data_IF_707974323289
#
_entry.id   IF_707974323289
#
_cell.length_a   1.000
_cell.length_b   1.000
_cell.length_c   1.000
_cell.angle_alpha   90.00
_cell.angle_beta   90.00
_cell.angle_gamma   90.00
#
_symmetry.space_group_name_H-M   'P 1'
#
loop_
_entity.id
_entity.type
_entity.pdbx_description
1 polymer ?
#
# COMPACT_ATOMS: atom_id res chain seq x y z
N UNK A 1 -6.68 10.69 11.85
CA UNK A 1 -5.35 10.85 11.47
C UNK A 1 -4.07 10.15 12.97
N UNK A 2 -4.91 10.32 13.84
CA UNK A 2 -4.46 9.16 14.95
C UNK A 2 -3.84 7.82 15.16
N UNK A 3 -4.96 7.16 14.30
CA UNK A 3 -4.53 5.70 13.94
C UNK A 3 -3.27 5.61 12.94
N UNK A 4 -3.29 6.45 11.76
CA UNK A 4 -2.11 6.44 10.90
C UNK A 4 -0.70 7.16 11.47
N UNK A 5 -1.00 8.21 12.27
CA UNK A 5 0.43 8.45 12.98
C UNK A 5 0.70 7.67 14.22
N UNK A 6 -0.44 6.77 14.93
CA UNK A 6 0.56 5.77 15.70
C UNK A 6 1.19 4.46 14.57
N UNK A 7 0.22 4.10 13.68
CA UNK A 7 0.46 2.86 12.95
C UNK A 7 2.23 2.94 11.92
N UNK A 8 1.80 4.68 11.50
CA UNK A 8 3.49 4.53 10.86
C UNK A 8 4.67 5.36 11.72
N UNK A 9 4.52 5.37 13.22
CA UNK A 9 4.84 5.75 13.96
C UNK A 9 5.69 6.99 14.03
N UNK A 10 4.77 8.05 13.54
CA UNK A 10 5.47 9.52 13.30
C UNK A 10 5.69 10.49 14.28
N UNK A 11 6.28 11.22 14.68
CA UNK A 11 6.68 12.33 15.82
C UNK A 11 6.86 13.20 14.74
N UNK A 12 6.47 14.24 16.25
CA UNK A 12 6.68 16.19 15.53
C UNK A 12 7.87 16.10 15.01
N UNK A 13 9.09 15.12 15.43
CA UNK A 13 10.46 15.89 14.84
C UNK A 13 10.75 14.92 13.42
N UNK A 14 9.60 14.30 12.86
CA UNK A 14 9.60 14.09 11.34
C UNK A 14 10.13 14.88 10.59
N UNK A 15 10.68 15.13 9.50
CA UNK A 15 11.01 15.69 8.40
C UNK A 15 10.91 14.94 6.91
N UNK A 16 9.30 15.46 6.89
CA UNK A 16 8.53 14.80 5.49
C UNK A 16 8.47 15.05 3.85
N UNK A 17 9.03 14.86 3.29
CA UNK A 17 9.21 14.95 1.55
C UNK A 17 7.84 14.44 1.58
N UNK A 18 6.93 15.45 0.87
CA UNK A 18 5.72 15.29 0.12
C UNK A 18 5.69 15.05 -1.41
N UNK A 19 6.30 13.88 -1.91
CA UNK A 19 6.80 14.08 -3.51
C UNK A 19 5.49 13.80 -4.28
N UNK A 20 4.32 12.64 -4.12
CA UNK A 20 2.86 12.81 -4.76
C UNK A 20 2.01 14.18 -4.65
N UNK A 21 1.31 13.55 -5.40
CA UNK A 21 0.31 15.07 -5.62
C UNK A 21 -0.72 14.83 -4.52
N UNK A 22 -0.84 16.12 -4.01
CA UNK A 22 -1.58 16.42 -2.86
C UNK A 22 -3.01 16.20 -3.34
N UNK A 23 -3.64 15.95 -4.50
CA UNK A 23 -5.22 15.38 -4.69
C UNK A 23 -5.22 13.96 -4.67
N UNK A 24 -4.00 13.34 -4.21
CA UNK A 24 -4.06 11.48 -3.76
C UNK A 24 -4.60 11.47 -2.22
N UNK A 25 -5.27 10.96 -2.18
CA UNK A 25 -6.05 11.14 -1.02
C UNK A 25 -4.81 10.09 -0.03
N UNK A 26 -4.25 9.42 0.13
CA UNK A 26 -2.89 8.92 0.68
C UNK A 26 -2.11 9.65 0.79
N UNK A 27 -1.59 10.49 -0.17
CA UNK A 27 -0.95 11.36 0.22
C UNK A 27 -1.30 13.03 0.99
N UNK A 28 -2.86 13.78 0.54
CA UNK A 28 -2.90 14.18 1.40
C UNK A 28 -3.32 13.92 2.56
N UNK A 29 -4.16 12.49 3.02
CA UNK A 29 -5.12 12.34 4.40
C UNK A 29 -3.73 11.44 4.93
N UNK A 30 -3.31 10.43 4.90
CA UNK A 30 -2.25 9.64 5.56
C UNK A 30 -0.95 10.36 6.05
N UNK A 31 -0.49 11.11 4.95
CA UNK A 31 0.81 11.67 5.50
C UNK A 31 0.76 13.48 5.45
N UNK A 32 0.22 14.08 4.83
CA UNK A 32 0.42 15.07 5.30
C UNK A 32 -0.82 16.10 6.12
N UNK A 33 -2.03 15.58 6.29
CA UNK A 33 -2.85 15.83 7.55
C UNK A 33 -2.18 15.39 9.11
N UNK A 34 -1.94 13.98 9.17
CA UNK A 34 -1.28 13.61 9.83
C UNK A 34 -0.04 13.98 10.34
N UNK A 35 0.38 14.81 9.62
CA UNK A 35 2.08 15.30 10.02
C UNK A 35 1.37 16.59 10.49
N UNK A 36 0.55 17.73 9.77
CA UNK A 36 -0.18 18.60 10.25
C UNK A 36 -0.13 18.58 12.26
N UNK A 37 -1.01 17.89 12.00
CA UNK A 37 -1.55 17.15 13.40
C UNK A 37 -0.56 16.80 14.61
N UNK A 38 0.55 16.80 14.25
CA UNK A 38 1.62 16.25 15.00
C UNK A 38 3.02 17.45 15.03
N UNK A 39 2.83 18.33 14.48
CA UNK A 39 3.29 19.28 13.86
C UNK A 39 4.91 18.64 13.44
N UNK A 40 4.93 17.95 12.58
CA UNK A 40 5.65 17.28 11.57
C UNK A 40 6.87 18.64 10.71
N UNK A 41 7.33 18.47 10.41
CA UNK A 41 8.16 19.69 8.96
C UNK A 41 7.97 18.97 8.04
N UNK A 42 6.91 19.29 7.19
CA UNK A 42 6.51 18.94 5.77
C UNK A 42 7.15 19.68 4.60
N UNK A 43 8.14 19.14 3.34
CA UNK A 43 8.31 19.49 2.39
C UNK A 43 7.94 19.23 1.20
N UNK A 44 7.33 19.70 0.58
CA UNK A 44 6.40 20.03 -0.77
C UNK A 44 7.42 19.64 -2.03
N UNK A 45 7.37 18.94 -3.23
CA UNK A 45 8.31 18.48 -4.18
C UNK A 45 6.88 18.76 -5.15
N UNK A 46 7.12 19.62 -6.05
CA UNK A 46 6.28 19.81 -7.22
C UNK A 46 6.02 18.51 -8.35
N UNK A 47 7.43 18.62 -8.62
CA UNK A 47 7.76 16.92 -9.68
C UNK A 47 8.77 16.01 -8.64
N UNK A 48 8.20 14.90 -8.92
CA UNK A 48 8.91 13.52 -7.90
C UNK A 48 9.80 13.14 -8.84
N UNK A 49 10.89 13.67 -9.45
CA UNK A 49 11.57 13.54 -10.37
C UNK A 49 12.64 12.54 -9.41
N UNK A 50 13.69 11.58 -9.58
CA UNK A 50 14.27 10.64 -8.60
C UNK A 50 15.46 11.81 -8.02
N UNK A 51 16.22 11.87 -9.37
CA UNK A 51 17.35 13.10 -8.76
C UNK A 51 16.86 14.22 -7.97
N UNK A 52 15.73 14.97 -8.11
CA UNK A 52 15.25 16.18 -7.18
C UNK A 52 14.81 15.37 -5.85
N UNK A 53 14.54 14.40 -5.71
CA UNK A 53 13.91 13.52 -4.27
C UNK A 53 14.81 13.27 -3.70
N UNK A 54 16.02 12.69 -4.29
CA UNK A 54 17.17 12.37 -3.57
C UNK A 54 17.98 13.51 -2.67
N UNK A 55 18.08 15.20 -4.11
CA UNK A 55 18.75 16.07 -3.45
C UNK A 55 17.57 16.32 -2.56
N UNK A 56 16.21 16.63 -2.25
CA UNK A 56 15.66 16.95 -1.28
C UNK A 56 15.92 16.72 -0.04
N UNK A 57 16.24 15.40 -0.19
CA UNK A 57 16.47 14.51 1.00
C UNK A 57 17.45 14.78 1.98
N UNK A 58 18.64 14.97 1.22
CA UNK A 58 20.35 15.51 1.67
C UNK A 58 20.32 17.05 2.12
N UNK A 59 19.27 17.67 0.80
CA UNK A 59 19.00 19.72 1.19
C UNK A 59 18.47 19.99 2.75
N UNK A 60 17.45 18.74 2.83
CA UNK A 60 16.62 19.23 3.86
C UNK A 60 16.32 18.50 4.93
N UNK A 61 17.53 17.37 5.24
CA UNK A 61 17.95 16.58 6.17
C UNK A 61 16.09 15.36 6.81
N UNK A 62 15.59 15.47 5.27
CA UNK A 62 14.60 14.68 5.13
C UNK A 62 14.74 13.28 5.65
N UNK A 63 13.88 12.93 6.89
CA UNK A 63 13.95 11.48 7.42
C UNK A 63 12.82 10.46 7.24
N UNK A 64 11.75 10.91 6.18
CA UNK A 64 10.33 10.39 6.08
C UNK A 64 10.02 10.23 4.54
N UNK A 65 9.43 9.68 3.72
CA UNK A 65 9.14 10.11 2.72
C UNK A 65 8.06 8.84 2.31
N UNK A 66 7.01 9.17 1.52
CA UNK A 66 5.99 8.03 1.06
C UNK A 66 6.09 8.27 -0.78
N UNK A 67 6.33 7.41 -1.30
CA UNK A 67 6.75 7.20 -2.42
C UNK A 67 5.64 5.58 -2.89
N UNK A 68 5.56 5.28 -4.23
CA UNK A 68 4.53 4.78 -5.29
C UNK A 68 5.91 3.77 -4.92
N UNK A 69 5.86 2.73 -5.36
CA UNK A 69 6.73 1.59 -5.80
C UNK A 69 7.25 1.74 -6.81
N UNK A 70 7.03 2.08 -8.21
CA UNK A 70 7.48 2.85 -8.91
C UNK A 70 8.59 3.77 -9.13
N UNK A 71 8.33 4.99 -7.80
CA UNK A 71 9.36 6.04 -7.85
C UNK A 71 10.50 5.17 -6.69
N UNK A 72 10.48 4.25 -5.92
CA UNK A 72 11.31 3.30 -5.20
C UNK A 72 12.31 2.76 -6.44
N UNK A 73 11.41 1.74 -7.13
CA UNK A 73 13.00 1.76 -8.01
C UNK A 73 13.62 2.45 -8.89
N UNK A 74 12.83 3.76 -9.54
CA UNK A 74 13.54 4.66 -9.89
C UNK A 74 14.42 5.21 -9.38
N UNK A 75 14.56 5.56 -7.40
CA UNK A 75 15.26 5.76 -6.67
C UNK A 75 16.42 4.65 -6.25
N UNK A 76 16.32 3.45 -6.61
CA UNK A 76 16.94 2.41 -6.59
C UNK A 76 18.46 2.57 -7.23
N UNK A 77 17.76 2.90 -8.77
CA UNK A 77 18.86 3.14 -9.61
C UNK A 77 19.93 4.21 -9.27
N UNK A 78 19.13 5.09 -8.67
CA UNK A 78 20.66 6.25 -8.42
C UNK A 78 21.37 5.80 -7.28
N UNK A 79 20.36 5.29 -6.24
CA UNK A 79 21.44 4.47 -4.84
C UNK A 79 21.72 3.66 -4.87
N UNK A 80 21.44 2.98 -5.69
CA UNK A 80 22.81 1.76 -6.56
C UNK A 80 24.23 2.55 -6.65
N UNK A 81 24.54 3.63 -6.67
CA UNK A 81 25.75 4.52 -7.89
C UNK A 81 25.95 5.37 -5.87
N UNK A 82 24.69 5.94 -5.51
CA UNK A 82 25.44 6.72 -4.53
C UNK A 82 24.28 6.56 -3.43
N UNK A 83 24.49 5.99 -2.65
CA UNK A 83 23.62 5.49 -1.27
C UNK A 83 23.82 6.24 -0.35
N UNK A 84 24.71 7.21 0.09
CA UNK A 84 24.69 8.67 1.04
C UNK A 84 23.90 9.20 0.47
N UNK A 85 23.10 9.68 -0.85
CA UNK A 85 21.84 10.37 -0.76
C UNK A 85 20.95 10.06 -0.45
N UNK A 86 20.83 8.86 0.36
CA UNK A 86 19.40 7.85 0.72
C UNK A 86 19.87 8.17 2.69
N UNK A 87 21.15 8.41 3.31
CA UNK A 87 21.58 8.48 4.43
C UNK A 87 20.99 8.95 5.62
N UNK A 88 19.91 9.72 5.17
CA UNK A 88 19.38 10.37 5.81
C UNK A 88 17.94 9.90 6.49
N UNK A 89 17.20 9.19 5.36
CA UNK A 89 16.07 8.79 5.31
C UNK A 89 16.09 7.30 6.62
N UNK A 90 15.08 7.20 7.52
CA UNK A 90 14.79 6.32 8.52
C UNK A 90 13.35 5.63 8.48
N UNK A 91 13.08 6.23 7.38
CA UNK A 91 10.73 6.30 7.04
C UNK A 91 10.92 5.86 5.65
N UNK A 92 10.82 4.78 5.37
CA UNK A 92 9.89 4.83 3.75
C UNK A 92 8.96 3.86 3.77
N UNK A 93 7.75 4.75 3.17
CA UNK A 93 6.40 4.29 3.55
C UNK A 93 5.98 3.88 1.89
N UNK A 94 5.42 2.70 1.34
CA UNK A 94 5.47 2.40 0.09
C UNK A 94 3.92 1.78 0.14
N UNK A 95 2.99 2.31 -1.18
CA UNK A 95 2.05 1.45 -1.11
C UNK A 95 0.97 1.96 -2.70
N UNK A 96 -0.40 1.75 -2.38
CA UNK A 96 -1.09 1.66 -3.47
C UNK A 96 -0.61 1.07 -4.91
N UNK A 97 0.44 -0.30 -4.91
CA UNK A 97 1.04 -0.64 -5.76
C UNK A 97 2.06 -2.34 -4.93
N UNK A 98 2.04 -2.83 -5.83
CA UNK A 98 3.02 -4.18 -4.82
C UNK A 98 4.27 -3.72 -5.25
N UNK A 99 5.15 -3.68 -4.08
CA UNK A 99 6.88 -3.53 -4.06
C UNK A 99 7.73 -4.54 -4.32
N UNK A 100 7.84 -4.80 -5.67
CA UNK A 100 9.17 -6.58 -5.49
C UNK A 100 9.80 -6.33 -4.84
N UNK A 101 9.68 -8.00 -4.38
CA UNK A 101 10.62 -7.87 -3.16
C UNK A 101 12.19 -8.35 -3.18
N UNK A 102 12.43 -8.05 -4.40
CA UNK A 102 13.62 -7.84 -5.03
C UNK A 102 14.52 -6.06 -4.70
N UNK A 103 13.55 -5.50 -5.40
CA UNK A 103 13.52 -4.42 -5.00
C UNK A 103 13.66 -3.75 -3.67
N UNK A 104 12.81 -4.12 -2.99
CA UNK A 104 13.05 -3.82 -1.29
C UNK A 104 13.97 -4.74 -0.56
N UNK A 105 14.41 -5.39 -0.92
CA UNK A 105 15.96 -6.37 -0.34
C UNK A 105 16.95 -5.61 -0.61
N UNK A 106 17.04 -5.15 -2.23
CA UNK A 106 17.99 -4.46 -2.53
C UNK A 106 18.40 -3.04 -1.79
N UNK A 107 17.38 -2.20 -1.79
CA UNK A 107 16.61 -1.31 -0.87
C UNK A 107 17.22 -1.52 0.53
N UNK A 108 16.73 -2.29 1.26
CA UNK A 108 17.32 -2.61 2.64
C UNK A 108 18.81 -2.89 2.56
N UNK A 109 19.48 -3.77 1.71
CA UNK A 109 20.66 -3.71 1.74
C UNK A 109 21.38 -2.71 1.56
N UNK A 110 21.24 -1.48 0.94
CA UNK A 110 21.88 -0.61 0.39
C UNK A 110 21.44 0.71 1.64
N UNK A 111 20.72 0.70 2.85
CA UNK A 111 20.18 1.56 3.57
C UNK A 111 19.44 0.68 4.61
N UNK A 112 20.67 0.10 5.40
CA UNK A 112 20.46 -0.61 6.36
C UNK A 112 19.67 -0.09 7.65
N UNK A 113 19.80 1.21 7.88
CA UNK A 113 18.83 1.86 9.00
C UNK A 113 18.16 2.46 8.42
N UNK A 114 17.32 1.99 7.31
CA UNK A 114 15.92 2.46 6.51
C UNK A 114 14.74 1.27 7.16
N UNK A 115 13.58 1.79 7.89
CA UNK A 115 12.60 0.84 8.27
C UNK A 115 11.56 0.68 6.91
N UNK A 116 11.41 0.25 6.17
CA UNK A 116 10.04 0.48 5.25
C UNK A 116 8.70 -0.29 5.74
N UNK A 117 7.59 0.18 5.34
CA UNK A 117 6.32 0.19 5.95
C UNK A 117 5.30 -0.08 4.60
N UNK A 118 4.51 -1.02 4.78
CA UNK A 118 3.66 -1.19 3.35
C UNK A 118 2.46 -0.38 3.85
N UNK A 119 1.72 0.37 3.15
CA UNK A 119 0.63 0.74 3.57
C UNK A 119 -0.67 0.70 2.42
N UNK A 120 -1.57 -0.16 2.51
CA UNK A 120 -2.62 -0.45 2.49
C UNK A 120 -4.06 0.20 2.36
N UNK A 121 -4.83 -0.17 1.45
CA UNK A 121 -5.90 0.78 1.88
C UNK A 121 -6.75 1.58 0.80
N UNK A 122 -7.50 2.10 1.13
CA UNK A 122 -8.17 2.29 -0.22
C UNK A 122 -8.74 4.25 0.46
N UNK A 123 -9.24 5.21 -0.75
CA UNK A 123 -9.71 6.51 -0.26
C UNK A 123 -11.48 5.92 0.73
N UNK A 124 -12.00 4.92 0.53
CA UNK A 124 -13.33 4.59 1.18
C UNK A 124 -13.12 5.04 2.82
N UNK A 125 -11.69 4.54 2.99
CA UNK A 125 -11.37 3.83 4.76
C UNK A 125 -9.84 4.93 5.32
N UNK A 126 -10.27 6.29 4.40
CA UNK A 126 -9.71 7.47 5.24
C UNK A 126 -7.83 7.71 4.76
N UNK A 127 -7.16 7.16 4.32
CA UNK A 127 -7.43 6.18 3.22
C UNK A 127 -6.49 4.73 4.14
N UNK A 128 -5.90 4.52 5.00
CA UNK A 128 -5.11 4.04 5.64
C UNK A 128 -5.96 2.36 6.35
N UNK A 129 -6.01 1.57 5.75
CA UNK A 129 -6.44 -0.03 6.09
C UNK A 129 -5.53 -0.90 7.11
N UNK A 130 -4.44 -0.87 6.76
CA UNK A 130 -3.77 -1.77 7.35
C UNK A 130 -2.03 -1.26 7.12
N UNK A 131 -1.30 -1.51 8.26
CA UNK A 131 0.26 -1.54 7.68
C UNK A 131 1.12 -2.24 7.79
N UNK A 132 1.82 -2.87 7.11
CA UNK A 132 3.20 -3.87 7.46
C UNK A 132 4.30 -2.98 7.89
N UNK A 133 4.97 -3.26 9.35
CA UNK A 133 6.13 -2.63 10.07
C UNK A 133 7.40 -2.98 9.35
N UNK A 134 8.35 -2.46 9.34
CA UNK A 134 9.58 -2.45 9.32
C UNK A 134 9.82 -4.16 9.59
N UNK A 135 10.11 -4.45 10.99
CA UNK A 135 10.36 -5.64 11.72
C UNK A 135 9.57 -7.11 11.33
N UNK A 136 8.21 -6.60 10.37
CA UNK A 136 7.26 -7.92 9.71
C UNK A 136 7.97 -8.08 8.81
N UNK A 137 8.76 -7.89 7.60
CA UNK A 137 9.16 -7.95 6.61
C UNK A 137 9.66 -9.00 6.09
N UNK A 138 10.27 -9.59 6.78
CA UNK A 138 11.17 -11.01 7.15
C UNK A 138 10.75 -11.77 6.71
N UNK A 139 9.66 -12.17 7.73
CA UNK A 139 8.65 -12.91 7.83
C UNK A 139 7.43 -12.93 6.84
N UNK A 140 6.96 -12.27 6.35
CA UNK A 140 6.18 -11.67 5.68
C UNK A 140 6.19 -10.56 4.62
N UNK A 141 7.14 -11.10 3.47
CA UNK A 141 7.62 -10.13 2.79
C UNK A 141 6.49 -9.93 1.49
N UNK A 142 5.18 -10.72 1.34
CA UNK A 142 4.36 -10.42 0.43
C UNK A 142 3.22 -9.41 1.41
N UNK A 143 3.21 -9.58 2.56
CA UNK A 143 1.81 -9.06 3.05
C UNK A 143 1.48 -7.92 3.55
N UNK A 144 0.02 -7.21 3.07
CA UNK A 144 -0.32 -5.89 3.49
C UNK A 144 -0.37 -5.23 4.48
N UNK A 145 0.17 -6.38 5.63
CA UNK A 145 0.45 -6.38 7.08
C UNK A 145 -1.08 -6.44 7.60
N UNK A 146 -0.65 -6.08 8.85
CA UNK A 146 -2.39 -5.77 9.35
C UNK A 146 -3.43 -4.57 9.90
N UNK A 147 -4.75 -4.69 10.25
CA UNK A 147 -5.34 -3.61 10.60
C UNK A 147 -4.83 -2.78 11.54
N UNK A 148 -5.06 -1.16 11.18
CA UNK A 148 -4.40 -0.66 12.05
C UNK A 148 -5.27 0.01 13.10
N UNK A 149 -4.86 0.49 14.00
CA UNK A 149 -6.37 1.06 15.50
C UNK A 149 -7.08 1.51 14.82
N UNK A 150 -8.24 1.08 15.62
CA UNK A 150 -9.79 1.77 14.77
C UNK A 150 -10.20 1.09 14.09
N UNK A 151 -9.90 -0.26 13.13
CA UNK A 151 -10.20 -0.93 12.25
C UNK A 151 -10.35 -2.34 12.56
N UNK A 152 -11.49 -2.39 12.40
CA UNK A 152 -12.03 -4.00 12.55
C UNK A 152 -11.35 -3.85 11.14
N UNK A 153 -11.31 -5.21 10.78
CA UNK A 153 -11.32 -5.92 9.59
C UNK A 153 -11.12 -7.67 8.99
N UNK A 154 -12.04 -8.03 8.57
CA UNK A 154 -12.44 -9.97 8.50
C UNK A 154 -11.59 -9.81 6.88
N UNK A 155 -11.70 -11.21 6.78
CA UNK A 155 -11.90 -11.69 5.37
C UNK A 155 -12.67 -12.86 5.33
N UNK A 156 -13.64 -12.44 4.36
CA UNK A 156 -15.17 -13.68 4.34
C UNK A 156 -15.17 -13.53 2.87
N UNK A 157 -16.23 -15.12 3.13
CA UNK A 157 -16.99 -15.76 1.80
C UNK A 157 -17.94 -14.74 1.26
N UNK A 158 -18.55 -14.98 0.29
CA UNK A 158 -19.75 -14.66 -0.44
C UNK A 158 -20.70 -14.57 0.34
N UNK A 159 -20.87 -15.58 1.59
CA UNK A 159 -21.66 -15.36 2.48
C UNK A 159 -21.76 -14.62 4.04
N UNK A 160 -20.55 -14.00 3.90
CA UNK A 160 -19.96 -12.84 4.87
C UNK A 160 -19.60 -14.13 5.79
N UNK A 161 -19.31 -15.40 5.98
CA UNK A 161 -18.50 -15.67 6.90
C UNK A 161 -17.37 -16.10 7.01
N UNK A 162 -16.46 -15.60 7.91
CA UNK A 162 -14.91 -16.02 8.11
C UNK A 162 -14.09 -16.69 7.17
N UNK A 163 -13.39 -17.08 6.54
CA UNK A 163 -12.74 -17.98 5.48
C UNK A 163 -11.36 -18.76 6.87
N UNK A 164 -11.02 -19.55 6.59
CA UNK A 164 -10.06 -20.04 7.63
C UNK A 164 -8.48 -19.71 7.01
N UNK A 165 -7.62 -19.43 7.90
CA UNK A 165 -6.19 -18.78 7.57
C UNK A 165 -5.48 -19.20 6.49
N UNK A 166 -5.42 -18.84 5.67
CA UNK A 166 -4.78 -18.95 3.85
C UNK A 166 -5.81 -19.05 3.18
N UNK A 167 -7.05 -19.49 3.40
CA UNK A 167 -8.01 -19.07 2.43
C UNK A 167 -8.15 -17.62 1.59
N UNK A 168 -8.98 -17.80 0.64
CA UNK A 168 -9.07 -16.68 0.03
C UNK A 168 -10.44 -15.57 0.32
N UNK A 169 -11.46 -15.13 0.19
CA UNK A 169 -11.57 -14.16 0.75
C UNK A 169 -11.90 -12.59 0.16
N UNK A 170 -13.05 -11.70 0.39
CA UNK A 170 -13.35 -10.63 0.50
C UNK A 170 -12.90 -9.53 1.50
N UNK A 171 -11.64 -8.69 1.76
CA UNK A 171 -11.66 -7.93 2.97
C UNK A 171 -12.41 -6.78 3.43
N UNK A 172 -13.35 -7.23 4.25
CA UNK A 172 -14.34 -6.26 4.44
C UNK A 172 -13.79 -4.92 5.74
N UNK A 173 -14.03 -3.98 5.98
CA UNK A 173 -13.95 -3.17 6.60
C UNK A 173 -14.89 -2.91 7.39
N UNK A 174 -14.78 -2.40 8.99
CA UNK A 174 -15.89 -1.44 10.14
C UNK A 174 -15.03 -0.17 10.65
N UNK A 175 -14.79 0.67 10.13
CA UNK A 175 -14.07 1.61 11.26
C UNK A 175 -15.07 3.32 11.24
N UNK A 176 -15.01 4.14 12.32
CA UNK A 176 -15.17 5.28 12.59
C UNK A 176 -14.53 6.22 11.11
N UNK A 177 -13.70 6.15 10.60
CA UNK A 177 -12.81 6.17 9.63
C UNK A 177 -13.43 6.62 8.16
N UNK A 178 -14.04 5.18 8.25
CA UNK A 178 -15.52 5.24 6.61
C UNK A 178 -15.78 6.74 6.34
N UNK A 179 -15.99 6.44 4.89
CA UNK A 179 -17.01 7.67 4.45
C UNK A 179 -18.22 7.41 4.73
N UNK A 180 -18.86 8.15 4.53
CA UNK A 180 -20.59 8.18 4.87
C UNK A 180 -21.09 7.17 3.35
N UNK A 181 -20.30 7.36 2.40
CA UNK A 181 -21.30 6.94 1.06
C UNK A 181 -20.65 7.63 -0.16
N UNK A 182 -21.03 6.95 -1.13
CA UNK A 182 -20.55 8.05 -2.26
C UNK A 182 -21.65 8.87 -2.86
N UNK A 183 -21.23 10.05 -3.12
CA UNK A 183 -22.23 11.27 -3.63
C UNK A 183 -22.74 10.85 -4.44
N UNK A 184 -24.24 11.51 -4.50
CA UNK A 184 -25.75 10.88 -5.17
C UNK A 184 -25.31 9.68 -6.06
N UNK A 185 -25.18 8.35 -5.08
CA UNK A 185 -25.09 7.00 -5.49
C UNK A 185 -25.53 6.29 -4.43
N UNK A 186 -26.79 6.49 -4.11
CA UNK A 186 -27.68 6.00 -3.09
C UNK A 186 -27.33 4.29 -2.97
N UNK A 187 -27.42 3.77 -3.89
CA UNK A 187 -27.50 2.09 -4.81
C UNK A 187 -26.22 1.82 -4.63
N UNK A 188 -25.13 2.18 -4.88
CA UNK A 188 -23.64 1.53 -4.82
C UNK A 188 -22.80 2.35 -3.52
N UNK A 189 -23.58 2.73 -2.59
CA UNK A 189 -23.56 2.49 -1.13
C UNK A 189 -24.00 2.05 -0.46
N UNK A 190 -25.38 1.52 -0.74
CA UNK A 190 -25.96 0.69 -0.15
C UNK A 190 -25.04 -0.89 -0.31
N UNK A 191 -24.68 -1.02 -1.42
CA UNK A 191 -24.03 -2.40 -1.81
C UNK A 191 -22.90 -2.63 -0.82
N UNK A 192 -22.10 -0.96 -1.18
CA UNK A 192 -20.52 -1.24 -0.45
C UNK A 192 -20.77 -1.53 0.09
N UNK A 193 -21.58 -0.86 1.64
CA UNK A 193 -22.07 -1.28 2.71
C UNK A 193 -22.77 -1.86 3.28
N UNK A 194 -23.00 -2.70 2.85
CA UNK A 194 -24.04 -4.55 2.23
C UNK A 194 -23.63 -4.86 4.10
N UNK A 195 -24.55 -5.39 4.91
CA UNK A 195 -24.50 -6.08 6.20
C UNK A 195 -23.64 -5.12 7.36
N UNK A 196 -24.03 -4.05 7.21
CA UNK A 196 -22.74 -3.05 7.99
C UNK A 196 -21.76 -3.44 8.22
N UNK A 197 -21.25 -3.69 7.10
CA UNK A 197 -19.56 -4.03 6.64
C UNK A 197 -19.09 -3.11 5.54
N UNK A 198 -18.09 -2.58 5.26
CA UNK A 198 -17.62 -1.75 4.20
C UNK A 198 -16.86 -2.99 2.74
N UNK A 199 -17.47 -3.01 1.77
CA UNK A 199 -16.92 -4.39 0.86
C UNK A 199 -15.82 -3.43 0.24
N UNK A 200 -14.40 -4.19 0.14
CA UNK A 200 -13.46 -3.12 -0.16
C UNK A 200 -13.51 -3.44 -2.13
N UNK A 201 -13.45 -4.77 -1.92
CA UNK A 201 -13.77 -5.34 -3.64
C UNK A 201 -12.21 -6.14 -3.42
N UNK A 202 -11.53 -6.24 -2.93
CA UNK A 202 -10.00 -6.40 -2.57
C UNK A 202 -10.47 -7.85 -2.31
N UNK A 203 -9.91 -8.89 -3.20
CA UNK A 203 -9.21 -10.39 -2.27
C UNK A 203 -8.22 -10.38 -1.82
N UNK A 204 -8.14 -11.23 -0.14
CA UNK A 204 -7.03 -11.27 0.49
C UNK A 204 -6.69 -12.87 1.04
N UNK A 205 -5.66 -13.59 1.23
CA UNK A 205 -5.63 -14.30 2.52
C UNK A 205 -4.96 -13.67 3.57
N UNK A 206 -5.49 -14.35 4.83
CA UNK A 206 -5.46 -13.85 5.78
C UNK A 206 -4.71 -14.95 6.79
N UNK A 207 -3.64 -14.21 7.58
CA UNK A 207 -3.19 -15.71 8.65
C UNK A 207 -3.43 -15.43 9.96
N UNK A 208 -3.20 -16.38 11.20
CA UNK A 208 -3.78 -16.57 12.19
C UNK A 208 -3.33 -15.28 13.19
N UNK A 209 -2.39 -14.38 12.37
CA UNK A 209 -1.85 -13.40 13.67
C UNK A 209 -2.53 -11.90 12.98
N UNK A 210 -3.24 -12.15 11.89
CA UNK A 210 -4.15 -11.16 11.60
C UNK A 210 -3.80 -9.76 10.33
N UNK A 211 -2.33 -10.63 9.59
CA UNK A 211 -1.58 -10.30 8.44
C UNK A 211 -2.43 -10.70 6.84
N UNK A 212 -2.50 -9.53 6.12
CA UNK A 212 -3.53 -10.17 5.28
C UNK A 212 -2.32 -10.23 4.00
N UNK A 213 -2.11 -10.72 2.94
CA UNK A 213 -1.35 -11.08 1.63
C UNK A 213 -3.16 -11.10 0.64
N UNK A 214 -2.82 -9.32 0.02
CA UNK A 214 -3.28 -9.48 -1.07
C UNK A 214 -3.40 -9.98 -2.32
N UNK A 215 -4.87 -10.75 -2.79
CA UNK A 215 -4.41 -11.40 -3.77
C UNK A 215 -4.99 -11.21 -5.38
N UNK A 216 -5.71 -10.39 -5.58
CA UNK A 216 -6.24 -9.29 -6.29
C UNK A 216 -7.54 -8.99 -6.33
N UNK A 217 -8.15 -7.91 -7.10
CA UNK A 217 -9.27 -7.22 -6.96
C UNK A 217 -10.42 -8.02 -7.51
N UNK A 218 -11.58 -8.02 -6.71
CA UNK A 218 -12.84 -9.11 -6.82
C UNK A 218 -13.18 -9.44 -8.76
N UNK A 219 -13.00 -7.51 -8.93
CA UNK A 219 -13.55 -7.60 -10.83
C UNK A 219 -12.44 -7.81 -11.24
N UNK A 220 -10.68 -7.72 -10.90
CA UNK A 220 -10.28 -8.00 -12.01
C UNK A 220 -9.61 -9.37 -11.91
N UNK A 221 -10.22 -10.69 -11.18
CA UNK A 221 -9.82 -11.71 -11.26
C UNK A 221 -10.12 -12.14 -12.59
N UNK A 222 -9.05 -12.75 -13.29
CA UNK A 222 -9.29 -13.79 -14.10
C UNK A 222 -10.50 -15.27 -14.05
N UNK A 223 -11.57 -15.33 -14.52
CA UNK A 223 -12.06 -16.92 -14.33
C UNK A 223 -11.93 -17.76 -15.80
N UNK A 224 -10.67 -18.57 -15.69
CA UNK A 224 -10.65 -19.56 -16.92
C UNK A 224 -10.72 -20.52 -16.98
N UNK A 225 -12.46 -20.81 -16.83
CA UNK A 225 -12.94 -22.57 -16.88
C UNK A 225 -12.93 -22.77 -15.48
N UNK A 226 -13.67 -21.90 -14.76
CA UNK A 226 -13.68 -22.48 -13.08
C UNK A 226 -12.23 -22.06 -12.15
N UNK A 227 -11.78 -22.18 -13.17
CA UNK A 227 -10.25 -21.70 -12.45
C UNK A 227 -9.60 -19.91 -11.75
N UNK A 228 -9.60 -19.80 -10.87
CA UNK A 228 -9.55 -18.52 -10.80
C UNK A 228 -7.80 -18.40 -11.07
N UNK A 229 -7.55 -17.29 -11.45
CA UNK A 229 -6.55 -16.70 -12.13
C UNK A 229 -6.12 -15.32 -11.49
N UNK A 230 -5.31 -15.01 -10.43
CA UNK A 230 -4.89 -13.81 -9.96
C UNK A 230 -4.04 -13.03 -11.30
N UNK A 231 -4.47 -12.12 -12.51
CA UNK A 231 -3.66 -11.09 -13.08
C UNK A 231 -2.47 -10.97 -12.16
N UNK A 232 -2.01 -10.61 -10.98
CA UNK A 232 -1.28 -9.83 -10.08
C UNK A 232 -0.24 -11.01 -10.05
N UNK A 233 -0.14 -12.52 -9.99
CA UNK A 233 0.42 -13.35 -9.48
C UNK A 233 0.97 -13.61 -11.24
N UNK A 234 0.92 -13.54 -12.13
CA UNK A 234 1.01 -13.49 -13.37
C UNK A 234 1.91 -12.23 -13.63
N UNK A 235 1.91 -11.21 -13.47
CA UNK A 235 2.53 -10.10 -13.59
C UNK A 235 3.57 -10.06 -12.88
N UNK A 236 3.48 -10.41 -11.67
CA UNK A 236 4.67 -10.91 -10.54
C UNK A 236 5.63 -11.75 -11.01
N UNK A 237 5.15 -13.10 -11.92
CA UNK A 237 6.47 -13.92 -12.19
C UNK A 237 6.89 -13.05 -13.79
N UNK A 238 6.01 -12.54 -14.65
CA UNK A 238 6.31 -11.78 -15.39
C UNK A 238 7.82 -10.89 -15.29
N UNK A 239 7.59 -10.02 -14.07
CA UNK A 239 8.10 -8.71 -13.74
C UNK A 239 9.43 -9.77 -13.17
N UNK A 240 9.56 -10.53 -12.84
CA UNK A 240 10.90 -11.36 -12.71
C UNK A 240 11.98 -11.14 -13.73
N UNK A 241 11.74 -11.19 -15.20
CA UNK A 241 12.08 -10.94 -15.99
C UNK A 241 12.96 -9.90 -16.27
N UNK A 242 14.50 -10.07 -16.74
CA UNK A 242 15.37 -8.91 -16.76
C UNK A 242 14.75 -8.16 -18.03
N UNK A 243 14.26 -8.35 -19.12
CA UNK A 243 13.84 -7.60 -20.50
C UNK A 243 11.78 -7.41 -20.05
N UNK A 244 11.50 -7.51 -18.66
CA UNK A 244 10.33 -6.96 -18.60
C UNK A 244 10.37 -5.66 -18.12
N UNK A 245 10.03 -4.62 -18.54
CA UNK A 245 9.93 -3.10 -17.72
C UNK A 245 8.22 -2.87 -17.27
N UNK A 246 7.55 -3.29 -17.56
CA UNK A 246 6.15 -3.02 -17.61
C UNK A 246 5.53 -4.52 -18.00
N UNK A 247 4.05 -5.14 -17.63
CA UNK A 247 3.38 -5.39 -17.96
C UNK A 247 2.02 -6.13 -17.03
N UNK A 248 0.94 -5.89 -17.61
CA UNK A 248 -0.15 -5.69 -17.46
C UNK A 248 -0.98 -7.64 -17.75
N UNK A 249 -1.86 -7.75 -16.96
CA UNK A 249 -2.35 -9.34 -17.31
C UNK A 249 -3.85 -9.29 -17.54
N UNK A 250 -4.58 -9.06 -18.52
CA UNK A 250 -6.20 -8.82 -18.62
C UNK A 250 -6.62 -10.09 -19.43
N UNK A 251 -7.74 -10.51 -18.80
CA UNK A 251 -8.86 -11.58 -19.54
C UNK A 251 -9.18 -10.60 -20.78
N UNK A 252 -8.86 -11.88 -21.85
CA UNK A 252 -9.78 -11.88 -22.67
C UNK A 252 -10.88 -12.71 -23.03
N UNK A 253 -12.56 -12.27 -23.55
CA UNK A 253 -13.34 -13.62 -23.92
C UNK A 253 -12.84 -14.08 -24.72
N UNK A 254 -13.65 -15.66 -24.38
CA UNK A 254 -13.21 -17.14 -24.88
C UNK A 254 -14.68 -17.51 -25.13
N UNK A 255 -14.94 -17.38 -26.16
CA UNK A 255 -16.25 -17.86 -26.58
C UNK A 255 -16.23 -19.85 -26.51
N UNK A 256 -15.61 -20.39 -26.18
CA UNK A 256 -15.51 -21.70 -25.79
C UNK A 256 -15.64 -22.00 -24.32
N UNK A 257 -15.23 -20.36 -23.46
CA UNK A 257 -15.40 -21.05 -22.31
C UNK A 257 -16.53 -20.08 -21.10
#
# INVERSE_FOLDING_TARGET
YAAAAMALELRSSDRVLRALPLYHSAQMHVFMMTSLMLGCTSWLLDVPAPTRVLKAIGAHDINACFAAPTVWIALLALLDKQPELGSNLRKAFYGASIMPTPVLQRLRALLPGLGFYNCFGQSEMGPLATVLRPEEHDERPASAGRAIPFVDMRVVDDAMVDVAPGEVGEVVYRSPQLCLGYWDKPEETAEAFAGGWFHSGDLASGDAEGFITVVDRKKDVINSGGIVVSSREVEEALFLHPAVREVAVVPVPDPKR
#
